data_IF_746228404483
#
_entry.id   IF_746228404483
#
_cell.length_a   1.000
_cell.length_b   1.000
_cell.length_c   1.000
_cell.angle_alpha   90.00
_cell.angle_beta   90.00
_cell.angle_gamma   90.00
#
_symmetry.space_group_name_H-M   'P 1'
#
loop_
_entity.id
_entity.type
_entity.pdbx_description
1 polymer ?
#
# COMPACT_ATOMS: atom_id res chain seq x y z
N UNK A 1 -10.92 4.84 9.08
CA UNK A 1 -10.23 4.30 7.58
C UNK A 1 -10.84 4.30 6.36
N UNK A 2 -12.04 4.24 6.78
CA UNK A 2 -13.46 4.40 5.34
C UNK A 2 -12.94 5.29 4.95
N UNK A 3 -13.14 6.86 5.46
CA UNK A 3 -12.88 8.26 5.02
C UNK A 3 -11.58 8.22 4.06
N UNK A 4 -10.55 7.82 4.68
CA UNK A 4 -9.30 7.82 3.85
C UNK A 4 -9.36 7.07 2.71
N UNK A 5 -10.07 6.24 2.49
CA UNK A 5 -10.45 5.29 1.29
C UNK A 5 -11.47 6.33 0.16
N UNK A 6 -11.98 7.47 0.54
CA UNK A 6 -12.43 8.17 -0.57
C UNK A 6 -12.26 9.19 -1.53
N UNK A 7 -10.82 9.08 -1.07
CA UNK A 7 -9.38 9.62 -1.49
C UNK A 7 -9.43 8.95 -2.80
N UNK A 8 -9.31 7.79 -2.57
CA UNK A 8 -8.81 6.61 -4.33
C UNK A 8 -9.66 6.67 -5.15
N UNK A 9 -11.06 6.47 -5.01
CA UNK A 9 -12.12 6.33 -6.33
C UNK A 9 -12.61 7.65 -6.77
N UNK A 10 -11.78 8.43 -6.21
CA UNK A 10 -12.33 10.12 -6.75
C UNK A 10 -12.18 10.27 -8.10
N UNK A 11 -13.06 10.81 -9.14
CA UNK A 11 -13.22 11.04 -10.31
C UNK A 11 -11.97 11.71 -10.96
N UNK A 12 -11.01 12.93 -10.74
CA UNK A 12 -10.14 13.67 -10.53
C UNK A 12 -9.33 14.08 -9.47
N UNK A 13 -8.08 14.71 -9.82
CA UNK A 13 -7.22 14.99 -8.44
C UNK A 13 -7.80 16.50 -7.75
N UNK A 14 -8.69 17.37 -8.23
CA UNK A 14 -9.58 18.13 -7.24
C UNK A 14 -9.98 17.62 -6.42
N UNK A 15 -11.27 16.46 -6.76
CA UNK A 15 -12.04 15.91 -5.81
C UNK A 15 -11.68 14.98 -4.70
N UNK A 16 -10.31 14.35 -5.39
CA UNK A 16 -9.13 14.07 -3.91
C UNK A 16 -8.97 14.79 -3.24
N UNK A 17 -8.38 16.13 -3.43
CA UNK A 17 -8.11 17.21 -2.41
C UNK A 17 -9.43 17.61 -1.90
N UNK A 18 -10.73 17.76 -2.29
CA UNK A 18 -11.23 17.90 -1.40
C UNK A 18 -11.52 16.47 -0.67
N UNK A 19 -12.10 15.67 -0.83
CA UNK A 19 -11.68 13.98 0.01
C UNK A 19 -10.71 13.82 1.20
N UNK A 20 -9.58 14.77 0.82
CA UNK A 20 -8.33 14.72 2.24
C UNK A 20 -8.93 15.80 2.85
N UNK A 21 -9.83 16.47 2.16
CA UNK A 21 -10.06 18.32 3.33
C UNK A 21 -10.53 17.54 4.12
N UNK A 22 -11.91 16.96 3.80
CA UNK A 22 -13.28 16.35 4.71
C UNK A 22 -12.14 15.39 5.28
N UNK A 23 -11.56 14.45 4.93
CA UNK A 23 -10.88 13.68 6.22
C UNK A 23 -9.78 14.58 6.79
N UNK A 24 -9.43 15.14 6.44
CA UNK A 24 -8.54 16.23 7.55
C UNK A 24 -9.30 16.84 8.82
N UNK A 25 -10.83 17.96 8.04
CA UNK A 25 -11.33 18.04 9.46
C UNK A 25 -11.82 17.35 10.18
N UNK A 26 -11.73 15.79 10.17
CA UNK A 26 -12.61 14.70 11.33
C UNK A 26 -11.18 14.21 12.06
N UNK A 27 -10.27 13.92 11.13
CA UNK A 27 -8.59 12.97 12.05
C UNK A 27 -7.95 13.81 12.62
N UNK A 28 -7.58 15.30 11.72
CA UNK A 28 -6.52 15.76 12.05
C UNK A 28 -6.46 16.56 13.68
N UNK A 29 -7.30 16.16 14.47
CA UNK A 29 -7.44 16.38 15.44
C UNK A 29 -6.46 15.30 16.68
N UNK A 30 -6.51 14.27 15.88
CA UNK A 30 -5.81 12.79 16.32
C UNK A 30 -4.98 12.43 15.58
N UNK A 31 -4.61 12.46 14.27
CA UNK A 31 -3.73 12.46 13.67
C UNK A 31 -3.24 12.75 12.50
N UNK A 32 -2.83 14.10 12.79
CA UNK A 32 -2.83 15.47 11.79
C UNK A 32 -1.46 15.46 11.03
N UNK A 33 -0.94 14.30 11.30
CA UNK A 33 -0.18 13.86 10.02
C UNK A 33 -0.25 13.10 8.97
N UNK A 34 -1.40 12.40 8.69
CA UNK A 34 -1.78 11.75 7.69
C UNK A 34 -1.99 13.05 6.58
N UNK A 35 -3.20 13.43 6.54
CA UNK A 35 -3.00 14.85 6.00
C UNK A 35 -2.02 15.61 5.45
N UNK A 36 -1.37 15.82 6.33
CA UNK A 36 0.40 16.19 5.74
C UNK A 36 1.03 15.64 5.28
N UNK A 37 1.37 14.30 5.34
CA UNK A 37 1.85 13.82 4.52
C UNK A 37 1.49 13.36 3.06
N UNK A 38 -0.21 13.16 3.06
CA UNK A 38 -1.00 13.05 1.80
C UNK A 38 -0.16 14.82 0.74
N UNK A 39 -0.49 15.66 1.33
CA UNK A 39 0.08 16.81 0.68
C UNK A 39 1.34 16.94 0.20
N UNK A 40 2.26 16.86 1.30
CA UNK A 40 3.55 16.70 1.02
C UNK A 40 3.80 15.83 -0.19
N UNK A 41 3.33 14.40 -0.44
CA UNK A 41 3.54 13.42 -1.28
C UNK A 41 2.65 13.67 -2.46
N UNK A 42 1.78 14.86 -2.80
CA UNK A 42 0.61 14.92 -3.66
C UNK A 42 1.38 14.76 -5.18
N UNK A 43 1.80 14.85 -5.02
CA UNK A 43 2.80 14.78 -6.68
C UNK A 43 2.91 13.46 -7.19
N UNK A 44 3.53 12.50 -6.06
CA UNK A 44 3.10 11.15 -6.09
C UNK A 44 2.36 10.36 -6.27
N UNK A 45 1.48 10.57 -4.87
CA UNK A 45 0.03 9.98 -4.92
C UNK A 45 -0.99 10.36 -5.85
N UNK A 46 -0.68 11.57 -6.97
CA UNK A 46 -1.83 11.74 -7.83
C UNK A 46 -1.62 11.05 -9.18
N UNK A 47 -0.38 10.33 -9.09
CA UNK A 47 -0.18 10.26 -10.04
C UNK A 47 -0.98 8.74 -11.17
N UNK A 48 -1.60 7.92 -10.34
CA UNK A 48 -2.33 6.92 -10.64
C UNK A 48 -3.63 7.75 -11.48
N UNK A 49 -4.11 8.95 -11.43
CA UNK A 49 -5.04 9.24 -12.31
C UNK A 49 -4.86 9.23 -13.76
N UNK A 50 -3.50 9.51 -14.38
CA UNK A 50 -3.29 9.10 -15.24
C UNK A 50 -3.97 7.91 -16.33
N UNK A 51 -4.33 6.80 -15.61
CA UNK A 51 -4.61 5.49 -15.86
C UNK A 51 -5.82 6.02 -15.73
N UNK A 52 -6.73 4.98 -16.88
CA UNK A 52 -8.47 4.79 -16.56
C UNK A 52 -8.46 4.50 -15.14
N UNK A 53 -10.22 4.83 -15.02
CA UNK A 53 -10.75 4.94 -13.84
C UNK A 53 -11.04 3.11 -13.62
N UNK A 54 -11.21 2.52 -14.31
CA UNK A 54 -11.23 0.96 -14.10
C UNK A 54 -10.11 0.16 -13.97
N UNK A 55 -8.69 0.98 -14.10
CA UNK A 55 -7.66 0.09 -14.01
C UNK A 55 -6.83 1.11 -12.38
N UNK A 56 -7.28 1.94 -12.26
CA UNK A 56 -6.77 2.65 -10.93
C UNK A 56 -7.31 1.85 -9.48
N UNK A 57 -8.01 0.81 -9.79
CA UNK A 57 -8.54 -0.04 -8.28
C UNK A 57 -7.59 -0.95 -8.39
N UNK A 58 -6.86 -1.55 -9.60
CA UNK A 58 -5.57 -2.24 -9.73
C UNK A 58 -4.33 -1.86 -8.33
N UNK A 59 -4.03 -0.18 -9.11
CA UNK A 59 -3.37 0.56 -8.01
C UNK A 59 -3.47 0.66 -6.57
N UNK A 60 -4.98 0.75 -6.26
CA UNK A 60 -5.53 1.17 -4.81
C UNK A 60 -5.62 -0.52 -3.89
N UNK A 61 -5.55 -0.99 -4.32
CA UNK A 61 -5.81 -2.40 -4.05
C UNK A 61 -4.44 -2.77 -3.07
N UNK A 62 -4.51 -3.00 -1.65
CA UNK A 62 -3.35 -3.38 -1.01
C UNK A 62 -2.97 -5.34 -0.98
N UNK A 63 -4.00 -5.93 -1.66
CA UNK A 63 -4.25 -7.32 -1.16
C UNK A 63 -2.93 -8.43 -2.05
N UNK A 64 -2.87 -7.52 -3.19
CA UNK A 64 -1.92 -8.14 -3.61
C UNK A 64 -0.70 -8.31 -3.10
N UNK A 65 0.00 -7.12 -2.52
CA UNK A 65 0.89 -6.74 -2.08
C UNK A 65 1.27 -7.12 -0.82
N UNK A 66 0.04 -7.20 0.12
CA UNK A 66 0.00 -7.23 1.69
C UNK A 66 -0.09 -8.82 1.82
N UNK A 67 -0.54 -9.84 0.64
CA UNK A 67 -0.66 -11.03 0.31
C UNK A 67 1.20 -11.49 0.58
N UNK A 68 1.58 -10.98 -0.33
CA UNK A 68 3.12 -11.33 -0.51
C UNK A 68 3.58 -11.01 0.82
N UNK A 69 3.37 -9.83 1.24
CA UNK A 69 3.99 -9.60 2.88
C UNK A 69 3.50 -10.48 3.40
N UNK A 70 2.88 -11.08 3.82
CA UNK A 70 2.00 -11.80 5.30
C UNK A 70 2.93 -12.86 4.84
N UNK A 71 3.11 -13.65 3.72
CA UNK A 71 3.15 -14.99 3.37
C UNK A 71 5.14 -14.74 3.90
N UNK A 72 5.77 -13.58 3.47
CA UNK A 72 7.12 -13.35 3.74
C UNK A 72 7.41 -13.08 5.02
N UNK A 73 6.37 -12.55 5.93
CA UNK A 73 6.65 -12.38 7.68
C UNK A 73 6.03 -13.95 8.11
N UNK A 74 5.64 -14.73 7.42
CA UNK A 74 5.10 -15.98 8.06
C UNK A 74 6.46 -16.74 8.11
N UNK A 75 6.98 -16.78 6.82
CA UNK A 75 8.23 -17.58 7.13
C UNK A 75 9.93 -16.77 7.60
N UNK A 76 9.84 -15.61 7.63
CA UNK A 76 10.62 -15.16 8.45
C UNK A 76 10.35 -15.24 9.89
N UNK A 77 8.72 -15.43 10.43
CA UNK A 77 8.52 -14.97 11.98
C UNK A 77 9.59 -15.99 12.99
N UNK A 78 10.27 -17.41 12.29
CA UNK A 78 10.82 -18.04 13.42
C UNK A 78 11.81 -18.34 13.33
N UNK A 79 12.57 -17.06 12.63
CA UNK A 79 13.98 -17.14 12.87
C UNK A 79 14.41 -15.50 12.97
N UNK A 80 15.18 -15.66 14.48
CA UNK A 80 15.52 -14.52 14.85
C UNK A 80 16.94 -13.70 14.44
N UNK A 81 17.63 -14.36 13.52
CA UNK A 81 18.57 -13.62 13.02
C UNK A 81 19.00 -14.33 11.61
N UNK A 82 19.58 -13.50 10.98
CA UNK A 82 20.37 -14.12 9.83
C UNK A 82 21.50 -13.62 9.76
N UNK A 83 22.55 -14.93 9.89
CA UNK A 83 23.98 -14.90 9.42
C UNK A 83 24.68 -14.14 8.33
N UNK A 84 23.69 -13.93 7.05
CA UNK A 84 24.47 -13.21 6.34
C UNK A 84 23.41 -12.79 5.04
N UNK A 85 22.95 -11.85 4.60
CA UNK A 85 22.07 -11.28 3.64
C UNK A 85 21.97 -12.81 2.71
N UNK A 86 22.69 -13.41 2.37
CA UNK A 86 22.80 -14.30 1.41
C UNK A 86 21.49 -15.60 1.55
N UNK A 87 22.07 -15.58 2.68
CA UNK A 87 21.08 -16.73 3.94
C UNK A 87 19.25 -16.13 3.42
N UNK A 88 19.15 -14.74 4.19
CA UNK A 88 18.11 -14.00 3.78
C UNK A 88 16.98 -14.33 2.22
N UNK A 89 18.05 -13.56 1.32
CA UNK A 89 18.08 -13.76 0.03
C UNK A 89 17.01 -15.28 -0.57
N UNK A 90 18.13 -16.26 0.00
CA UNK A 90 17.96 -17.47 -0.76
C UNK A 90 16.19 -18.43 -0.03
N UNK A 91 16.14 -17.89 1.50
CA UNK A 91 14.97 -17.76 2.08
C UNK A 91 13.69 -17.31 1.61
N UNK A 92 13.31 -16.10 1.18
CA UNK A 92 12.56 -15.37 0.85
C UNK A 92 11.97 -15.79 -0.89
N UNK A 93 13.68 -15.94 -1.64
CA UNK A 93 13.34 -16.93 -3.31
C UNK A 93 12.80 -17.88 -3.34
N UNK A 94 12.73 -18.57 -1.85
CA UNK A 94 12.18 -19.89 -1.78
C UNK A 94 10.90 -20.08 -1.79
N UNK A 95 10.62 -19.01 -0.29
CA UNK A 95 9.54 -18.59 -0.44
C UNK A 95 8.64 -18.50 -1.44
N UNK A 96 8.68 -17.58 -2.53
CA UNK A 96 8.51 -16.29 -3.54
C UNK A 96 8.07 -18.21 -4.50
N UNK A 97 8.90 -18.66 -4.59
CA UNK A 97 8.59 -20.22 -5.71
C UNK A 97 8.05 -21.10 -4.68
N UNK A 98 7.93 -21.25 -3.57
CA UNK A 98 6.74 -22.16 -3.24
C UNK A 98 5.27 -21.46 -3.24
N UNK A 99 5.39 -20.06 -3.51
CA UNK A 99 3.92 -19.49 -3.65
C UNK A 99 3.48 -19.41 -4.63
N UNK A 100 4.24 -19.24 -6.32
CA UNK A 100 4.13 -19.37 -7.11
C UNK A 100 3.53 -20.38 -8.04
N UNK A 101 3.82 -21.80 -7.29
CA UNK A 101 3.92 -23.34 -7.65
C UNK A 101 2.68 -23.67 -7.15
N UNK A 102 2.05 -22.84 -6.03
CA UNK A 102 0.37 -23.19 -5.75
C UNK A 102 -0.86 -22.37 -6.30
N UNK A 103 -0.38 -21.27 -6.85
CA UNK A 103 -1.20 -20.57 -7.96
C UNK A 103 -1.23 -20.73 -9.33
N UNK A 104 -0.32 -22.40 -9.85
CA UNK A 104 -0.38 -22.78 -11.17
C UNK A 104 -1.30 -23.52 -10.74
#
# INVERSE_FOLDING_TARGET
MADLKCVYPAVDVPSAHDAIDEFASIWDKKYPKISKSWYENRANLSTYFKFLQELRKLTYTTNAIEGINSKLRKVTKTKSLFPTDERLFKMLYLAQNTFMKICR
#
